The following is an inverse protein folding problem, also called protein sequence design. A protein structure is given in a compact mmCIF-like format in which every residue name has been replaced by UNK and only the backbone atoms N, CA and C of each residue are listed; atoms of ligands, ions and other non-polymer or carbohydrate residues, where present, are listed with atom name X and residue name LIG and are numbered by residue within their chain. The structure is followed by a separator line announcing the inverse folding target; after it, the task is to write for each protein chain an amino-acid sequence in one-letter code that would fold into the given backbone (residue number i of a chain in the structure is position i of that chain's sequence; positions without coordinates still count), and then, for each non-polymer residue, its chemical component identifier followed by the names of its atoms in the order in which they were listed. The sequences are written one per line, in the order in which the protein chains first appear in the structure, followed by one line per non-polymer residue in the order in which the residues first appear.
data_IF_236990485754
#
_entry.id   IF_236990485754
#
_cell.length_a   1.000
_cell.length_b   1.000
_cell.length_c   1.000
_cell.angle_alpha   90.00
_cell.angle_beta   90.00
_cell.angle_gamma   90.00
#
_symmetry.space_group_name_H-M   'P 1'
#
loop_
_entity.id
_entity.type
_entity.pdbx_description
1 polymer ?
#
# COMPACT_ATOMS: atom_id res chain seq x y z
N UNK A 1 1.64 6.99 -20.56
CA UNK A 1 0.86 7.95 -20.02
C UNK A 1 1.41 8.66 -18.99
N UNK A 2 1.28 9.99 -18.34
CA UNK A 2 2.12 10.65 -17.43
C UNK A 2 1.39 10.17 -16.22
N UNK A 3 2.23 9.43 -15.41
CA UNK A 3 1.39 9.40 -13.95
C UNK A 3 0.73 10.24 -13.18
N UNK A 4 -0.15 10.58 -13.04
CA UNK A 4 -0.92 11.42 -12.13
C UNK A 4 -0.60 11.27 -10.67
N UNK A 5 0.16 11.65 -9.49
CA UNK A 5 -0.01 11.40 -8.35
C UNK A 5 -0.99 11.68 -7.55
N UNK A 6 -1.50 10.25 -7.19
CA UNK A 6 -2.53 10.06 -6.79
C UNK A 6 -2.35 10.43 -4.92
N UNK A 7 -3.43 10.82 -4.26
CA UNK A 7 -3.53 11.28 -2.98
C UNK A 7 -2.64 10.84 -1.76
N UNK A 8 -2.60 9.52 -2.54
CA UNK A 8 -1.28 8.88 -0.94
C UNK A 8 0.00 8.80 -1.45
N UNK A 9 0.17 8.99 -3.24
CA UNK A 9 1.75 9.43 -3.47
C UNK A 9 2.11 11.00 -3.04
N UNK A 10 1.13 11.83 -3.18
CA UNK A 10 1.11 13.10 -2.47
C UNK A 10 1.57 13.27 -1.02
N UNK A 11 1.16 12.02 -0.47
CA UNK A 11 1.14 12.47 1.77
C UNK A 11 2.39 11.61 1.63
N UNK A 12 2.79 10.03 0.83
CA UNK A 12 3.75 9.62 0.88
C UNK A 12 4.84 9.33 -0.16
N UNK A 13 4.90 10.56 -0.48
CA UNK A 13 6.13 10.95 -1.95
C UNK A 13 7.43 9.66 -1.58
N UNK A 14 7.45 9.31 -0.43
CA UNK A 14 9.16 8.77 -0.31
C UNK A 14 8.89 7.28 -0.28
N UNK A 15 7.71 6.94 -0.62
CA UNK A 15 7.08 5.56 -0.70
C UNK A 15 7.27 5.20 -2.10
N UNK A 16 6.96 6.48 -2.84
CA UNK A 16 6.86 5.64 -4.68
C UNK A 16 7.81 6.56 -4.65
N UNK A 17 8.79 7.08 -4.53
CA UNK A 17 10.04 7.35 -4.65
C UNK A 17 10.65 5.91 -6.08
N UNK A 18 10.91 4.86 -5.27
CA UNK A 18 11.78 3.73 -5.73
C UNK A 18 10.42 3.17 -6.85
N UNK A 19 9.42 3.35 -7.29
CA UNK A 19 8.49 2.50 -7.87
C UNK A 19 8.41 3.67 -9.37
N UNK A 20 8.65 2.55 -10.68
CA UNK A 20 8.22 3.08 -11.65
C UNK A 20 6.75 3.57 -12.06
N UNK A 21 6.49 4.23 -12.91
CA UNK A 21 5.06 5.05 -13.18
C UNK A 21 3.53 3.76 -13.19
N UNK A 22 3.99 2.56 -13.74
CA UNK A 22 3.21 1.56 -13.98
C UNK A 22 2.96 0.94 -12.81
N UNK A 23 3.85 0.89 -11.99
CA UNK A 23 4.08 0.30 -10.12
C UNK A 23 2.91 1.39 -9.18
N UNK A 24 3.21 2.74 -9.79
CA UNK A 24 2.78 3.78 -9.08
C UNK A 24 1.23 3.52 -9.23
N UNK A 25 0.66 3.37 -10.12
CA UNK A 25 -0.50 3.29 -10.76
C UNK A 25 -1.21 1.79 -9.92
N UNK A 26 -0.27 0.70 -10.38
CA UNK A 26 -1.06 -0.20 -9.28
C UNK A 26 -1.40 0.01 -8.25
N UNK A 27 -0.31 1.00 -7.28
CA UNK A 27 -0.56 0.59 -5.91
C UNK A 27 -1.81 1.81 -5.79
N UNK A 28 -1.19 2.88 -6.56
CA UNK A 28 -2.60 3.85 -6.14
C UNK A 28 -4.40 3.17 -6.43
N UNK A 29 -4.25 2.50 -7.43
CA UNK A 29 -5.72 1.04 -7.61
C UNK A 29 -6.09 0.62 -6.60
N UNK A 30 -5.33 -0.14 -5.93
CA UNK A 30 -4.89 -1.03 -4.69
C UNK A 30 -5.72 -0.34 -4.27
N UNK A 31 -5.21 0.65 -3.62
CA UNK A 31 -5.29 1.61 -2.23
C UNK A 31 -6.49 2.52 -2.44
N UNK A 32 -7.14 2.87 -3.97
CA UNK A 32 -8.71 2.82 -3.91
C UNK A 32 -9.52 1.80 -3.72
N UNK A 33 -9.39 1.01 -4.18
CA UNK A 33 -10.33 -0.12 -4.03
C UNK A 33 -10.23 -1.01 -2.71
N UNK A 34 -9.38 -0.69 -1.92
CA UNK A 34 -9.18 -1.23 -0.31
C UNK A 34 -10.09 0.21 0.51
N UNK A 35 -9.94 1.43 0.22
CA UNK A 35 -10.59 2.51 0.46
C UNK A 35 -12.62 2.31 0.35
N UNK A 36 -12.82 1.88 -0.94
CA UNK A 36 -14.23 1.47 -1.42
C UNK A 36 -14.47 0.66 -0.08
N UNK A 37 -13.77 -0.54 0.01
CA UNK A 37 -14.20 -1.30 1.52
C UNK A 37 -14.14 -1.08 2.86
N UNK A 38 -14.20 0.48 3.00
CA UNK A 38 -14.31 1.03 4.28
C UNK A 38 -12.52 0.99 4.99
N UNK A 39 -11.51 0.85 4.52
CA UNK A 39 -10.17 0.70 5.08
C UNK A 39 -9.34 2.09 4.60
N UNK A 40 -8.98 2.40 5.95
CA UNK A 40 -8.17 3.72 5.60
C UNK A 40 -6.81 3.18 6.02
N UNK A 41 -5.98 2.92 4.46
CA UNK A 41 -4.85 2.44 4.75
C UNK A 41 -3.78 3.78 5.72
N UNK A 42 -2.92 2.88 5.81
CA UNK A 42 -1.61 3.92 6.84
C UNK A 42 -0.29 3.59 6.42
N UNK A 43 0.36 4.80 6.79
CA UNK A 43 1.95 4.68 5.70
C UNK A 43 2.28 3.35 6.28
N UNK A 44 2.12 2.80 7.29
CA UNK A 44 3.03 1.18 6.95
C UNK A 44 2.24 0.19 6.43
N UNK A 45 0.86 0.45 5.99
CA UNK A 45 0.29 -0.36 5.00
C UNK A 45 0.47 0.09 3.78
N UNK A 46 1.05 1.42 3.38
CA UNK A 46 1.08 1.43 1.51
C UNK A 46 2.79 1.17 2.28
N UNK A 47 3.62 0.91 3.04
CA UNK A 47 4.76 0.68 2.82
C UNK A 47 5.15 -0.64 2.41
N UNK A 48 4.04 -1.79 2.95
CA UNK A 48 4.05 -2.86 3.09
C UNK A 48 3.80 -3.29 1.45
N UNK A 49 2.41 -2.57 1.16
CA UNK A 49 1.97 -2.82 -0.10
C UNK A 49 3.57 -2.64 -1.49
N UNK A 50 3.84 -1.28 -1.06
CA UNK A 50 5.06 -0.66 -2.19
C UNK A 50 6.42 -1.87 -1.81
N UNK A 51 6.26 -2.47 -0.78
CA UNK A 51 7.65 -3.46 -0.95
C UNK A 51 6.89 -4.69 -1.86
N UNK A 52 5.94 -4.89 -1.82
CA UNK A 52 4.90 -6.14 -2.27
C UNK A 52 5.51 -5.79 -3.86
N UNK A 53 4.83 -4.87 -4.34
CA UNK A 53 4.89 -4.46 -6.10
C UNK A 53 6.48 -4.28 -6.10
N UNK A 54 7.67 -3.92 -5.26
CA UNK A 54 8.83 -4.10 -5.45
C UNK A 54 9.54 -5.44 -5.66
N UNK A 55 8.36 -6.62 -5.27
CA UNK A 55 9.04 -7.63 -5.00
C UNK A 55 9.90 -8.18 -3.90
N UNK A 56 10.00 -7.43 -2.99
CA UNK A 56 10.91 -7.40 -1.62
C UNK A 56 10.11 -8.37 -1.06
N UNK A 57 9.16 -8.43 -0.81
CA UNK A 57 7.77 -9.11 0.40
C UNK A 57 6.77 -9.87 -0.85
N UNK A 58 6.87 -11.44 -0.65
CA UNK A 58 5.55 -12.06 -1.27
C UNK A 58 4.64 -11.51 -0.64
N UNK A 59 3.30 -12.13 -1.51
CA UNK A 59 1.78 -12.03 -1.33
C UNK A 59 1.99 -12.57 0.18
N UNK A 60 2.20 -13.75 0.51
CA UNK A 60 2.34 -14.49 1.82
C UNK A 60 2.60 -13.93 3.27
N UNK A 61 4.21 -13.06 2.94
CA UNK A 61 4.42 -12.03 3.66
C UNK A 61 3.45 -11.03 4.32
N UNK A 62 3.20 -9.98 2.87
CA UNK A 62 2.10 -9.53 2.98
C UNK A 62 0.67 -9.80 3.93
N UNK A 63 0.12 -10.52 3.69
CA UNK A 63 -1.12 -11.28 4.41
C UNK A 63 -0.53 -11.23 5.69
N UNK A 64 0.05 -12.00 5.94
CA UNK A 64 1.14 -12.22 7.39
C UNK A 64 1.27 -10.92 8.25
N UNK A 65 1.76 -9.88 7.28
CA UNK A 65 1.79 -8.25 8.36
C UNK A 65 0.86 -7.66 8.05
N UNK A 66 -0.37 -8.09 7.64
CA UNK A 66 -1.64 -7.17 7.43
C UNK A 66 -2.48 -8.34 8.86
N UNK A 67 -2.58 -9.61 8.31
CA UNK A 67 -3.19 -10.01 9.25
C UNK A 67 -2.66 -9.97 11.13
N UNK A 68 -1.32 -9.75 11.18
CA UNK A 68 -0.76 -9.54 12.58
C UNK A 68 -1.22 -7.80 12.81
N UNK A 69 -1.20 -6.89 11.95
CA UNK A 69 -1.42 -5.67 12.35
C UNK A 69 -3.30 -5.57 12.88
N UNK A 70 -4.11 -6.40 11.88
CA UNK A 70 -5.54 -6.55 12.30
C UNK A 70 -5.62 -7.04 13.57
N UNK A 71 -4.91 -8.41 14.13
CA UNK A 71 -4.79 -9.18 15.26
C UNK A 71 -4.45 -8.32 16.40
N UNK A 72 -3.58 -7.43 16.17
CA UNK A 72 -2.62 -6.65 17.18
C UNK A 72 -3.40 -5.22 17.20
N UNK A 73 -4.58 -4.72 17.04
CA UNK A 73 -5.13 -3.56 17.06
C UNK A 73 -6.77 -3.70 18.33
N UNK A 74 -6.60 -4.17 19.59
CA UNK A 74 -7.40 -4.33 20.02
C UNK A 74 -7.91 -5.49 21.11
N UNK A 75 -7.75 -6.06 22.26
CA UNK A 75 -8.49 -7.05 22.72
C UNK A 75 -9.84 -6.07 22.95
N UNK A 76 -10.50 -7.77 23.26
CA UNK A 76 -12.21 -7.46 23.49
C UNK A 76 -12.05 -6.87 24.82
#
# INVERSE_FOLDING_TARGET
MAYEPCRYAQRWPDLFEPLDDDQKQRVSDALSNNRLEGWEPQRDDVADLVDRELGRIDTAEYIRRTMAKVTGGGPV
#
